data_IF_165627987120
#
_entry.id   IF_165627987120
#
_cell.length_a   1.000
_cell.length_b   1.000
_cell.length_c   1.000
_cell.angle_alpha   90.00
_cell.angle_beta   90.00
_cell.angle_gamma   90.00
#
_symmetry.space_group_name_H-M   'P 1'
#
loop_
_entity.id
_entity.type
_entity.pdbx_description
1 polymer ?
#
# COMPACT_ATOMS: atom_id res chain seq x y z
N UNK A 1 29.49 17.28 -44.33
CA UNK A 1 28.34 16.42 -43.51
C UNK A 1 28.40 15.40 -42.51
N UNK A 2 29.50 15.08 -42.31
CA UNK A 2 29.77 14.22 -40.85
C UNK A 2 29.43 14.78 -39.51
N UNK A 3 29.38 16.46 -39.04
CA UNK A 3 28.96 16.62 -38.07
C UNK A 3 27.82 16.85 -37.70
N UNK A 4 26.40 17.06 -39.09
CA UNK A 4 25.41 16.71 -38.51
C UNK A 4 24.63 15.25 -38.30
N UNK A 5 25.39 14.22 -38.43
CA UNK A 5 24.88 13.25 -37.71
C UNK A 5 25.10 12.54 -36.38
N UNK A 6 26.35 13.21 -36.26
CA UNK A 6 27.24 13.23 -34.39
C UNK A 6 25.95 14.31 -33.58
N UNK A 7 25.94 15.55 -34.24
CA UNK A 7 25.24 16.36 -33.06
C UNK A 7 23.08 15.70 -33.43
N UNK A 8 23.39 15.03 -34.37
CA UNK A 8 21.81 14.20 -34.45
C UNK A 8 21.69 13.23 -33.36
N UNK A 9 22.62 12.86 -33.10
CA UNK A 9 23.17 11.69 -32.12
C UNK A 9 23.51 12.17 -30.81
N UNK A 10 24.00 13.07 -30.63
CA UNK A 10 23.82 13.65 -29.23
C UNK A 10 23.02 14.61 -28.83
N UNK A 11 21.91 15.06 -29.81
CA UNK A 11 20.58 15.44 -29.50
C UNK A 11 19.32 13.71 -28.76
N UNK A 12 20.03 12.79 -29.95
CA UNK A 12 19.09 12.18 -29.57
C UNK A 12 19.01 11.40 -28.25
N UNK A 13 20.09 11.11 -27.70
CA UNK A 13 20.73 10.51 -26.55
C UNK A 13 20.97 11.37 -25.62
N UNK A 14 20.36 12.84 -25.59
CA UNK A 14 20.00 13.39 -24.89
C UNK A 14 18.43 13.31 -24.06
N UNK A 15 17.76 13.32 -25.32
CA UNK A 15 16.12 13.12 -25.10
C UNK A 15 15.52 11.93 -24.73
N UNK A 16 16.41 11.13 -25.10
CA UNK A 16 16.33 9.44 -24.29
C UNK A 16 16.70 9.44 -23.45
N UNK A 17 17.53 9.72 -23.06
CA UNK A 17 18.42 9.56 -21.58
C UNK A 17 17.41 10.40 -20.68
N UNK A 18 16.85 11.87 -21.05
CA UNK A 18 16.01 12.32 -20.21
C UNK A 18 14.24 11.55 -20.09
N UNK A 19 14.00 11.31 -21.18
CA UNK A 19 12.98 10.53 -21.02
C UNK A 19 13.32 9.23 -20.13
N UNK A 20 13.44 8.74 -20.62
CA UNK A 20 14.25 7.38 -19.77
C UNK A 20 14.50 7.97 -18.09
N UNK A 21 15.30 8.56 -18.03
CA UNK A 21 15.80 9.06 -16.99
C UNK A 21 14.49 9.59 -15.94
N UNK A 22 13.52 10.19 -16.60
CA UNK A 22 12.15 10.53 -15.67
C UNK A 22 11.61 9.46 -15.42
N UNK A 23 11.72 8.33 -16.41
CA UNK A 23 10.43 7.00 -16.68
C UNK A 23 11.40 6.53 -15.37
N UNK A 24 12.52 6.43 -15.67
CA UNK A 24 12.99 5.32 -14.08
C UNK A 24 12.68 5.89 -12.81
N UNK A 25 12.90 7.24 -12.86
CA UNK A 25 12.83 8.08 -11.72
C UNK A 25 11.11 7.75 -10.62
N UNK A 26 10.68 8.23 -12.04
CA UNK A 26 8.90 8.14 -11.39
C UNK A 26 8.53 6.52 -11.48
N UNK A 27 9.01 5.85 -11.22
CA UNK A 27 8.82 3.85 -11.26
C UNK A 27 9.37 3.94 -9.73
N UNK A 28 10.93 4.23 -9.53
CA UNK A 28 11.39 4.39 -8.07
C UNK A 28 10.68 4.63 -7.47
N UNK A 29 10.24 6.25 -7.68
CA UNK A 29 9.82 6.98 -6.59
C UNK A 29 8.20 6.92 -6.20
N UNK A 30 7.77 5.92 -7.12
CA UNK A 30 6.57 5.21 -6.99
C UNK A 30 6.13 4.36 -6.32
N UNK A 31 7.34 3.19 -6.73
CA UNK A 31 7.18 2.33 -6.44
C UNK A 31 7.81 2.07 -4.38
N UNK A 32 8.81 3.50 -4.03
CA UNK A 32 9.08 3.42 -2.82
C UNK A 32 8.16 3.92 -1.89
N UNK A 33 7.38 4.67 -2.45
CA UNK A 33 5.98 5.50 -1.88
C UNK A 33 5.21 3.81 -1.53
N UNK A 34 4.90 3.32 -2.37
CA UNK A 34 3.87 1.94 -1.92
C UNK A 34 4.29 1.07 -0.76
N UNK A 35 5.85 1.32 -0.52
CA UNK A 35 5.85 0.80 1.00
C UNK A 35 5.28 1.43 2.10
N UNK A 36 4.87 2.88 1.47
CA UNK A 36 4.31 3.78 2.71
C UNK A 36 2.43 3.79 2.61
N UNK A 37 2.30 2.97 1.80
CA UNK A 37 0.66 2.67 1.13
C UNK A 37 -0.23 3.42 2.45
N UNK A 38 0.16 2.50 3.88
CA UNK A 38 -0.91 2.28 4.86
C UNK A 38 -0.40 3.82 5.66
N UNK A 39 0.73 4.21 5.61
CA UNK A 39 0.68 5.32 6.62
C UNK A 39 0.20 6.28 5.99
N UNK A 40 0.30 6.91 4.30
CA UNK A 40 -0.30 8.03 3.36
C UNK A 40 -1.63 7.81 3.82
N UNK A 41 -2.41 6.35 3.51
CA UNK A 41 -3.49 6.07 3.38
C UNK A 41 -4.20 6.86 5.32
N UNK A 42 -3.47 6.69 5.99
CA UNK A 42 -3.97 6.70 7.53
C UNK A 42 -3.67 8.48 7.72
N UNK A 43 -2.49 8.50 6.73
CA UNK A 43 -2.83 10.67 7.43
C UNK A 43 -3.52 10.97 6.06
N UNK A 44 -4.35 10.50 5.25
CA UNK A 44 -4.97 10.81 4.51
C UNK A 44 -6.30 11.01 4.92
N UNK A 45 -6.31 9.65 5.86
CA UNK A 45 -8.18 9.78 6.74
C UNK A 45 -8.25 10.09 8.38
N UNK A 46 -7.82 11.36 8.41
CA UNK A 46 -7.39 12.20 9.82
C UNK A 46 -9.04 11.63 10.21
N UNK A 47 -10.51 11.69 9.85
CA UNK A 47 -11.25 11.23 10.19
C UNK A 47 -11.55 9.52 10.92
N UNK A 48 -10.90 8.66 10.37
CA UNK A 48 -10.87 7.71 10.65
C UNK A 48 -9.99 7.34 11.81
N UNK A 49 -11.03 7.76 13.18
CA UNK A 49 -10.15 7.47 14.78
C UNK A 49 -9.96 6.00 14.70
N UNK A 50 -8.34 5.72 14.78
CA UNK A 50 -8.06 4.47 15.09
C UNK A 50 -7.91 4.30 16.72
N UNK A 51 -9.04 3.41 16.95
CA UNK A 51 -9.61 3.22 17.92
C UNK A 51 -8.90 1.93 18.70
N UNK A 52 -8.17 2.42 19.51
CA UNK A 52 -7.56 1.12 20.10
C UNK A 52 -8.24 -0.16 20.37
N UNK A 53 -8.74 -0.95 19.79
CA UNK A 53 -9.38 -1.99 19.98
C UNK A 53 -9.17 -2.55 21.02
N UNK A 54 -9.98 -2.93 22.38
CA UNK A 54 -9.71 -3.96 23.49
C UNK A 54 -10.05 -5.34 22.87
N UNK A 55 -8.78 -6.27 22.37
CA UNK A 55 -8.46 -7.51 21.81
C UNK A 55 -9.15 -8.39 22.45
N UNK A 56 -9.18 -7.95 24.17
CA UNK A 56 -10.74 -8.64 25.36
C UNK A 56 -11.87 -8.72 25.01
N UNK A 57 -12.17 -7.32 24.44
CA UNK A 57 -13.83 -6.82 24.71
C UNK A 57 -14.18 -7.45 22.86
N UNK A 58 -13.15 -7.29 21.93
CA UNK A 58 -13.57 -8.01 20.76
C UNK A 58 -13.58 -9.37 20.04
N UNK A 59 -12.89 -9.79 21.29
CA UNK A 59 -13.04 -11.65 21.24
C UNK A 59 -14.38 -11.77 21.83
N UNK A 60 -14.58 -11.62 23.02
CA UNK A 60 -15.60 -11.85 23.94
C UNK A 60 -16.90 -11.58 23.34
N UNK A 61 -17.04 -10.58 22.52
CA UNK A 61 -18.35 -10.25 21.28
C UNK A 61 -17.90 -11.43 20.16
N UNK A 62 -17.28 -11.37 19.36
CA UNK A 62 -16.81 -12.33 18.41
C UNK A 62 -17.24 -13.87 18.61
N UNK A 63 -16.64 -14.27 20.16
CA UNK A 63 -16.99 -15.46 20.28
C UNK A 63 -18.71 -15.56 20.73
N UNK A 64 -19.13 -14.76 21.59
CA UNK A 64 -20.84 -14.69 21.59
C UNK A 64 -21.99 -14.44 20.42
N UNK A 65 -21.12 -13.67 19.51
CA UNK A 65 -21.91 -13.77 18.22
C UNK A 65 -22.03 -15.24 17.98
N UNK A 66 -21.13 -15.95 17.64
CA UNK A 66 -20.59 -17.21 16.62
C UNK A 66 -20.95 -18.15 17.56
N UNK A 67 -21.31 -18.37 18.51
CA UNK A 67 -21.96 -19.28 20.00
C UNK A 67 -23.70 -18.90 19.59
N UNK A 68 -24.02 -18.01 19.38
CA UNK A 68 -25.84 -17.54 18.95
C UNK A 68 -25.96 -17.94 17.87
N UNK A 69 -25.24 -17.77 16.84
CA UNK A 69 -25.33 -17.84 15.08
C UNK A 69 -25.28 -19.33 14.61
N UNK A 70 -24.00 -20.16 15.49
CA UNK A 70 -23.86 -21.15 14.87
C UNK A 70 -23.37 -22.34 15.60
N UNK A 71 -24.26 -22.48 16.84
CA UNK A 71 -23.78 -23.35 18.29
C UNK A 71 -23.50 -24.80 17.60
N UNK A 72 -23.88 -25.59 16.64
CA UNK A 72 -23.75 -26.90 16.21
C UNK A 72 -22.49 -27.15 15.18
N UNK A 73 -21.30 -25.63 14.93
CA UNK A 73 -20.37 -25.92 14.11
C UNK A 73 -19.56 -26.98 15.11
N UNK A 74 -18.67 -27.39 14.06
CA UNK A 74 -17.47 -28.14 14.49
C UNK A 74 -16.23 -27.07 15.27
N UNK A 75 -16.06 -26.32 14.73
CA UNK A 75 -14.66 -25.47 15.00
C UNK A 75 -14.99 -23.62 14.13
N UNK A 76 -15.25 -23.15 15.18
CA UNK A 76 -14.91 -21.57 14.74
C UNK A 76 -13.21 -20.99 15.00
N UNK A 77 -12.93 -20.03 13.51
CA UNK A 77 -12.11 -18.99 13.68
C UNK A 77 -12.07 -17.79 14.06
N UNK A 78 -11.52 -17.45 14.45
CA UNK A 78 -11.47 -15.72 14.91
C UNK A 78 -10.47 -15.12 14.76
N UNK A 79 -9.73 -14.39 13.76
CA UNK A 79 -8.69 -13.49 13.68
C UNK A 79 -9.03 -12.23 14.54
N UNK A 80 -8.12 -12.09 14.86
CA UNK A 80 -8.17 -10.46 15.39
C UNK A 80 -7.66 -9.10 14.92
N UNK A 81 -8.03 -8.43 14.70
CA UNK A 81 -6.88 -6.96 14.08
C UNK A 81 -5.92 -7.17 14.22
N UNK A 82 -4.82 -6.53 13.52
CA UNK A 82 -3.46 -6.31 13.78
C UNK A 82 -3.48 -4.55 13.63
N UNK A 83 -2.50 -3.70 13.97
CA UNK A 83 -1.94 -2.52 13.83
C UNK A 83 -2.03 -2.42 11.95
N UNK A 84 -1.82 -3.35 11.03
CA UNK A 84 -1.48 -3.21 9.42
C UNK A 84 -3.03 -3.86 9.17
N UNK A 85 -3.87 -4.06 9.69
CA UNK A 85 -5.64 -4.51 9.21
C UNK A 85 -6.03 -4.42 11.01
N UNK A 86 -6.71 -2.96 10.68
CA UNK A 86 -7.35 -2.66 12.05
C UNK A 86 -8.91 -3.18 11.33
#
# INVERSE_FOLDING_TARGET
>A
MKEGFRQAMAWLHTWAGLIFGWLLFAIFLTGTLAYFKDEITHWMQPEVQAHPLDDGRSLAVAQSYLQQQAPTAARWFITLPTRRDP
#
